data_IF_513793584581
#
_entry.id   IF_513793584581
#
_cell.length_a   1.000
_cell.length_b   1.000
_cell.length_c   1.000
_cell.angle_alpha   90.00
_cell.angle_beta   90.00
_cell.angle_gamma   90.00
#
_symmetry.space_group_name_H-M   'P 1'
#
loop_
_entity.id
_entity.type
_entity.pdbx_description
1 polymer ?
#
# COMPACT_ATOMS: atom_id res chain seq x y z
N UNK A 1 -15.41 12.34 -1.84
CA UNK A 1 -16.69 12.28 -0.45
C UNK A 1 -16.40 12.13 1.10
N UNK A 2 -14.81 12.10 1.04
CA UNK A 2 -13.88 11.28 2.62
C UNK A 2 -14.42 10.60 3.07
N UNK A 3 -14.80 9.56 2.24
CA UNK A 3 -14.84 8.23 2.63
C UNK A 3 -13.70 7.24 2.10
N UNK A 4 -12.58 7.23 1.81
CA UNK A 4 -12.29 6.61 1.38
C UNK A 4 -10.57 7.25 1.57
N UNK A 5 -9.75 6.54 2.47
CA UNK A 5 -8.32 6.65 2.74
C UNK A 5 -7.11 6.00 1.95
N UNK A 6 -6.26 6.95 1.18
CA UNK A 6 -5.19 6.35 0.39
C UNK A 6 -4.44 5.62 1.05
N UNK A 7 -4.34 3.96 0.81
CA UNK A 7 -3.56 3.21 1.51
C UNK A 7 -2.34 3.40 0.63
N UNK A 8 -0.87 3.07 1.35
CA UNK A 8 -0.13 2.47 -0.01
C UNK A 8 1.04 1.19 0.82
N UNK A 9 1.20 0.59 -0.19
CA UNK A 9 1.70 -0.98 0.61
C UNK A 9 3.42 -0.51 0.05
N UNK A 10 3.96 -1.18 1.06
CA UNK A 10 5.48 -1.18 0.91
C UNK A 10 5.93 -2.27 1.30
N UNK A 11 6.96 -2.14 0.71
CA UNK A 11 8.48 -4.01 1.08
C UNK A 11 9.62 -3.15 1.08
N UNK A 12 9.98 -3.54 2.63
CA UNK A 12 11.24 -3.35 2.98
C UNK A 12 12.39 -4.54 3.45
N UNK A 13 13.77 -4.11 3.25
CA UNK A 13 15.14 -5.04 3.83
C UNK A 13 14.88 -4.97 5.40
N UNK A 14 14.83 -5.68 6.02
CA UNK A 14 15.01 -5.78 7.17
C UNK A 14 16.08 -5.61 7.73
N UNK A 15 16.54 -4.53 8.61
CA UNK A 15 18.56 -4.59 9.62
C UNK A 15 18.31 -6.16 9.90
N UNK A 16 19.55 -6.47 9.71
CA UNK A 16 20.35 -7.45 9.98
C UNK A 16 20.02 -8.90 9.17
N UNK A 17 19.25 -8.57 8.07
CA UNK A 17 19.39 -9.74 7.29
C UNK A 17 20.87 -10.37 6.74
N UNK A 18 20.60 -11.35 7.09
CA UNK A 18 22.26 -12.03 6.21
C UNK A 18 22.69 -12.35 4.79
N UNK A 19 21.26 -11.96 4.42
CA UNK A 19 21.36 -12.37 2.78
C UNK A 19 20.83 -11.15 1.82
N UNK A 20 21.26 -9.28 2.38
CA UNK A 20 21.38 -8.32 1.82
C UNK A 20 21.04 -8.34 0.00
N UNK A 21 21.69 -9.05 -0.59
CA UNK A 21 21.59 -8.63 -2.37
C UNK A 21 20.46 -9.45 -2.65
N UNK A 22 20.00 -11.00 -2.03
CA UNK A 22 18.94 -11.64 -2.41
C UNK A 22 17.37 -10.53 -1.61
N UNK A 23 17.84 -9.88 -0.53
CA UNK A 23 16.74 -9.06 -0.23
C UNK A 23 16.06 -8.15 -1.20
N UNK A 24 17.13 -7.18 -1.47
CA UNK A 24 17.12 -6.41 -2.88
C UNK A 24 16.42 -7.02 -3.82
N UNK A 25 17.27 -8.16 -4.65
CA UNK A 25 16.90 -8.92 -5.93
C UNK A 25 15.46 -9.31 -5.82
N UNK A 26 14.63 -9.39 -4.69
CA UNK A 26 13.42 -10.09 -4.10
C UNK A 26 12.19 -8.44 -4.13
N UNK A 27 12.90 -7.46 -3.93
CA UNK A 27 12.29 -5.92 -4.03
C UNK A 27 12.15 -5.66 -5.71
N UNK A 28 13.37 -5.82 -6.07
CA UNK A 28 13.72 -5.10 -7.62
C UNK A 28 12.68 -6.04 -8.20
N UNK A 29 12.35 -7.26 -8.16
CA UNK A 29 11.51 -8.59 -9.06
C UNK A 29 10.14 -7.98 -8.62
N UNK A 30 9.58 -7.85 -7.13
CA UNK A 30 8.47 -7.21 -7.02
C UNK A 30 7.65 -5.78 -7.49
N UNK A 31 8.61 -4.79 -7.79
CA UNK A 31 8.73 -3.62 -8.35
C UNK A 31 8.58 -3.99 -10.17
N UNK A 32 9.31 -5.28 -10.88
CA UNK A 32 9.11 -5.69 -11.86
C UNK A 32 7.81 -5.69 -12.85
N UNK A 33 8.05 -5.27 -13.87
CA UNK A 33 6.54 -5.12 -14.58
C UNK A 33 5.74 -6.25 -14.46
N UNK A 34 6.18 -7.64 -14.72
CA UNK A 34 5.21 -8.63 -14.89
C UNK A 34 4.79 -8.74 -13.11
N UNK A 35 5.27 -8.76 -12.23
CA UNK A 35 4.97 -8.81 -10.52
C UNK A 35 3.83 -7.64 -11.13
N UNK A 36 3.90 -6.78 -11.17
CA UNK A 36 2.77 -5.73 -10.81
C UNK A 36 1.72 -6.01 -11.92
N UNK A 37 1.74 -6.25 -12.90
CA UNK A 37 0.63 -6.98 -13.97
C UNK A 37 0.00 -8.10 -13.43
N UNK A 38 0.56 -8.71 -12.17
CA UNK A 38 -0.67 -9.77 -11.66
C UNK A 38 -1.00 -8.97 -10.31
N UNK A 39 -0.65 -7.96 -9.63
CA UNK A 39 -0.81 -7.78 -8.60
C UNK A 39 -2.74 -7.08 -8.67
N UNK A 40 -2.89 -6.29 -9.54
CA UNK A 40 -5.03 -5.52 -9.88
C UNK A 40 -6.18 -7.45 -9.48
N UNK A 41 -5.59 -8.45 -10.09
CA UNK A 41 -6.33 -9.59 -9.51
C UNK A 41 -6.01 -10.96 -8.41
N UNK A 42 -4.90 -10.41 -8.16
CA UNK A 42 -4.46 -11.52 -7.15
C UNK A 42 -4.51 -10.43 -6.00
N UNK A 43 -4.31 -9.28 -5.92
CA UNK A 43 -4.37 -8.38 -4.89
C UNK A 43 -5.31 -7.50 -4.52
N UNK A 44 -6.19 -6.94 -5.73
CA UNK A 44 -6.98 -5.91 -5.67
C UNK A 44 -6.73 -4.38 -5.47
N UNK A 45 -5.70 -4.27 -5.33
CA UNK A 45 -4.74 -2.58 -5.47
C UNK A 45 -3.80 -2.68 -6.79
N UNK A 46 -3.92 -1.40 -6.98
CA UNK A 46 -3.19 -0.48 -7.98
C UNK A 46 -1.56 -0.76 -8.01
N UNK A 47 -1.20 -1.46 -9.58
CA UNK A 47 0.38 -1.04 -9.43
C UNK A 47 0.69 0.03 -9.16
N UNK A 48 1.96 0.12 -8.33
CA UNK A 48 2.98 1.45 -8.84
C UNK A 48 3.95 1.37 -9.76
N UNK A 49 4.28 0.57 -10.59
CA UNK A 49 4.99 0.29 -11.84
C UNK A 49 4.28 1.04 -13.30
N UNK A 50 4.26 2.06 -13.63
CA UNK A 50 3.80 2.61 -14.45
C UNK A 50 3.43 2.03 -16.03
N UNK A 51 4.38 0.99 -15.98
CA UNK A 51 4.67 0.55 -17.74
C UNK A 51 3.56 -0.56 -16.75
N UNK A 52 2.96 -0.87 -15.95
CA UNK A 52 2.16 -2.40 -16.06
C UNK A 52 0.56 -2.14 -16.54
N UNK A 53 0.73 -2.97 -17.25
CA UNK A 53 -0.76 -3.08 -18.11
C UNK A 53 -1.61 -3.41 -17.13
N UNK A 54 -2.93 -2.97 -16.64
CA UNK A 54 -4.20 -3.02 -16.25
C UNK A 54 -5.43 -4.11 -16.71
N UNK A 55 -5.77 -5.19 -16.05
CA UNK A 55 -6.47 -5.84 -16.98
C UNK A 55 -7.85 -5.15 -16.95
N UNK A 56 -8.69 -5.51 -18.02
CA UNK A 56 -9.81 -4.62 -18.49
C UNK A 56 -10.89 -4.96 -17.15
N UNK A 57 -11.37 -6.14 -16.68
CA UNK A 57 -12.07 -6.46 -15.69
C UNK A 57 -11.40 -5.27 -14.57
N UNK A 58 -10.46 -5.53 -14.23
CA UNK A 58 -10.15 -4.73 -12.85
C UNK A 58 -10.55 -3.48 -13.66
N UNK A 59 -10.08 -3.07 -14.57
CA UNK A 59 -10.55 -1.31 -14.96
C UNK A 59 -11.79 -1.06 -14.96
N UNK A 60 -12.87 -2.25 -15.19
CA UNK A 60 -14.09 -1.99 -15.37
C UNK A 60 -15.06 -1.32 -13.65
N UNK A 61 -14.27 -2.18 -12.88
CA UNK A 61 -14.82 -2.92 -11.36
C UNK A 61 -14.34 -1.97 -10.54
N UNK A 62 -12.89 -1.46 -10.59
CA UNK A 62 -11.96 -0.41 -9.54
C UNK A 62 -12.72 0.90 -9.76
N UNK A 63 -13.08 1.27 -8.90
CA UNK A 63 -13.58 2.50 -8.57
C UNK A 63 -12.77 3.41 -8.05
N UNK A 64 -12.17 4.43 -8.62
CA UNK A 64 -11.14 5.48 -7.68
C UNK A 64 -11.20 6.27 -7.19
N UNK A 65 -11.28 6.83 -6.05
CA UNK A 65 -11.98 7.84 -5.62
C UNK A 65 -11.10 9.12 -6.17
N UNK A 66 -11.84 10.10 -6.50
CA UNK A 66 -11.15 11.64 -7.33
C UNK A 66 -10.35 12.16 -6.03
N UNK A 67 -10.88 11.69 -5.25
CA UNK A 67 -10.60 13.29 -3.74
C UNK A 67 -10.52 12.08 -2.73
N UNK A 68 -9.52 11.04 -2.40
CA UNK A 68 -9.08 10.13 -1.20
C UNK A 68 -8.29 10.82 -0.07
N UNK A 69 -9.12 11.05 1.15
CA UNK A 69 -8.77 11.44 2.31
C UNK A 69 -6.76 11.04 2.37
N UNK A 70 -5.97 11.79 2.62
CA UNK A 70 -4.65 11.76 2.51
C UNK A 70 -3.88 12.01 4.26
N UNK A 71 -3.30 11.20 4.98
CA UNK A 71 -2.66 11.98 5.78
C UNK A 71 -1.23 12.26 6.16
N UNK A 72 -0.96 13.45 6.09
CA UNK A 72 1.06 13.25 6.11
C UNK A 72 1.65 12.49 7.07
N UNK A 73 2.35 11.67 6.36
CA UNK A 73 3.34 10.74 7.37
C UNK A 73 4.00 11.55 8.47
N UNK A 74 4.53 12.43 8.65
CA UNK A 74 4.64 12.99 9.65
C UNK A 74 3.59 13.12 10.99
N UNK A 75 2.29 13.70 10.17
CA UNK A 75 1.29 13.38 11.01
C UNK A 75 0.80 12.66 12.18
N UNK A 76 0.69 11.45 11.15
CA UNK A 76 0.80 9.88 11.87
C UNK A 76 1.70 9.51 12.08
N UNK A 77 3.03 9.72 12.29
CA UNK A 77 4.06 9.68 13.03
C UNK A 77 3.71 10.17 14.78
N UNK A 78 3.41 11.89 14.59
CA UNK A 78 3.19 12.17 15.37
C UNK A 78 1.68 11.69 16.28
N UNK A 79 1.08 11.45 15.92
CA UNK A 79 -0.29 11.11 16.48
C UNK A 79 -0.70 9.88 16.85
N UNK A 80 -0.28 8.89 15.88
CA UNK A 80 -0.54 7.50 15.75
C UNK A 80 -1.22 6.96 17.35
N UNK A 81 0.05 7.03 18.23
CA UNK A 81 -0.38 6.47 19.35
C UNK A 81 -1.55 7.16 20.02
N UNK A 82 -1.44 7.79 20.20
CA UNK A 82 -2.70 8.68 20.48
C UNK A 82 -4.11 8.31 19.86
N UNK A 83 -4.08 8.36 18.62
CA UNK A 83 -5.25 7.98 18.05
C UNK A 83 -5.75 6.30 18.19
N UNK A 84 -4.21 5.82 18.28
CA UNK A 84 -4.89 4.07 18.89
C UNK A 84 -5.28 3.43 20.63
N UNK A 85 -5.39 4.63 21.23
CA UNK A 85 -5.33 4.68 22.77
C UNK A 85 -6.70 5.25 22.24
N UNK A 86 -7.44 6.36 21.88
CA UNK A 86 -8.78 6.62 21.71
C UNK A 86 -9.49 5.76 21.13
N UNK A 87 -9.06 5.41 19.93
CA UNK A 87 -10.10 3.69 19.62
C UNK A 87 -10.82 3.30 20.00
N UNK A 88 -9.10 2.42 20.94
CA UNK A 88 -9.18 1.22 21.95
C UNK A 88 -10.36 1.61 23.47
N UNK A 89 -10.31 2.91 23.36
CA UNK A 89 -11.38 3.42 25.05
C UNK A 89 -12.46 3.36 24.00
N UNK A 90 -12.97 3.89 22.86
CA UNK A 90 -14.10 4.32 22.83
C UNK A 90 -14.89 2.59 21.92
N UNK A 91 -14.36 1.86 21.41
CA UNK A 91 -14.70 0.68 20.73
C UNK A 91 -14.37 -0.49 21.62
N UNK A 92 -13.37 -0.76 22.35
CA UNK A 92 -12.93 -2.17 22.78
C UNK A 92 -13.12 -2.07 24.57
N UNK A 93 -13.53 -0.89 25.11
CA UNK A 93 -13.42 -0.76 26.66
C UNK A 93 -14.91 -0.21 26.86
#
# INVERSE_FOLDING_TARGET
DGMCFRQIEFVGVLQGTAQPELAQAFVDFMLGQSFQEDIPLNMFVFPVNQSAALPPEFVQWAQIPTEPVTVPPADIEAHRDEWLEAWTEVVLR
#
